data_IF_481251974956
#
_entry.id   IF_481251974956
#
_cell.length_a   1.000
_cell.length_b   1.000
_cell.length_c   1.000
_cell.angle_alpha   90.00
_cell.angle_beta   90.00
_cell.angle_gamma   90.00
#
_symmetry.space_group_name_H-M   'P 1'
#
loop_
_entity.id
_entity.type
_entity.pdbx_description
1 polymer ?
#
# COMPACT_ATOMS: atom_id res chain seq x y z
N UNK A 1 -76.72 53.08 -39.87
CA UNK A 1 -76.64 53.05 -38.01
C UNK A 1 -75.40 51.48 -38.27
N UNK A 2 -74.56 51.66 -36.83
CA UNK A 2 -73.57 50.46 -36.83
C UNK A 2 -72.33 50.01 -37.36
N UNK A 3 -71.13 50.64 -36.61
CA UNK A 3 -69.83 50.19 -37.02
C UNK A 3 -69.33 49.03 -36.68
N UNK A 4 -68.14 48.53 -37.25
CA UNK A 4 -67.13 47.58 -36.93
C UNK A 4 -67.10 46.20 -36.10
N UNK A 5 -66.28 45.59 -35.66
CA UNK A 5 -64.54 45.67 -35.99
C UNK A 5 -64.28 44.05 -36.61
N UNK A 6 -63.25 43.64 -37.23
CA UNK A 6 -62.71 42.51 -37.19
C UNK A 6 -61.89 41.89 -36.02
N UNK A 7 -62.08 40.62 -35.98
CA UNK A 7 -60.95 39.69 -35.07
C UNK A 7 -59.44 40.49 -34.51
N UNK A 8 -59.12 40.11 -33.63
CA UNK A 8 -58.13 40.65 -33.28
C UNK A 8 -56.95 39.35 -33.16
N UNK A 9 -55.39 39.46 -33.38
CA UNK A 9 -53.97 38.52 -33.69
C UNK A 9 -53.96 37.93 -32.01
N UNK A 10 -54.17 36.32 -31.88
CA UNK A 10 -54.11 36.16 -30.47
C UNK A 10 -52.09 35.79 -30.68
N UNK A 11 -51.79 37.10 -29.67
CA UNK A 11 -49.90 36.99 -29.06
C UNK A 11 -50.22 35.82 -27.93
N UNK A 12 -48.78 35.18 -27.82
CA UNK A 12 -48.28 34.16 -26.97
C UNK A 12 -48.61 34.65 -25.53
N UNK A 13 -49.48 34.45 -24.43
CA UNK A 13 -49.15 34.45 -23.18
C UNK A 13 -47.77 34.07 -22.66
N UNK A 14 -47.55 34.77 -22.29
CA UNK A 14 -45.89 34.17 -21.00
C UNK A 14 -46.38 34.39 -19.22
N UNK A 15 -46.70 33.38 -18.90
CA UNK A 15 -47.41 33.54 -17.14
C UNK A 15 -45.65 33.85 -16.62
N UNK A 16 -46.42 34.82 -15.93
CA UNK A 16 -44.69 35.08 -14.66
C UNK A 16 -44.70 34.17 -13.92
N UNK A 17 -43.50 33.69 -13.31
CA UNK A 17 -43.14 33.12 -12.18
C UNK A 17 -43.43 33.59 -11.09
N UNK A 18 -43.19 33.15 -9.71
CA UNK A 18 -43.07 33.18 -8.57
C UNK A 18 -41.46 33.02 -8.65
N UNK A 19 -40.51 33.59 -8.01
CA UNK A 19 -38.76 33.32 -8.09
C UNK A 19 -39.28 32.53 -6.35
N UNK A 20 -38.62 31.07 -6.44
CA UNK A 20 -38.38 30.10 -5.66
C UNK A 20 -36.87 30.22 -6.10
N UNK A 21 -36.07 30.84 -6.15
CA UNK A 21 -34.01 30.19 -5.78
C UNK A 21 -33.96 29.47 -5.21
N UNK A 22 -33.35 28.45 -5.39
CA UNK A 22 -32.02 27.60 -5.08
C UNK A 22 -32.16 26.82 -6.34
N UNK A 23 -30.20 27.08 -7.13
CA UNK A 23 -29.39 26.66 -7.44
C UNK A 23 -29.20 25.09 -8.24
N UNK A 24 -28.91 24.99 -9.30
CA UNK A 24 -28.04 24.12 -9.95
C UNK A 24 -27.70 23.50 -8.68
N UNK A 25 -28.35 21.97 -8.35
CA UNK A 25 -26.84 20.90 -8.14
C UNK A 25 -26.91 19.82 -9.15
N UNK A 26 -26.66 19.97 -9.87
CA UNK A 26 -25.15 19.29 -11.02
C UNK A 26 -25.00 18.39 -9.73
N UNK A 27 -25.47 17.54 -9.92
CA UNK A 27 -24.67 16.12 -8.99
C UNK A 27 -23.76 15.37 -9.69
N UNK A 28 -22.60 16.13 -10.09
CA UNK A 28 -21.32 15.52 -10.44
C UNK A 28 -20.54 15.68 -9.36
N UNK A 29 -20.95 14.81 -8.40
CA UNK A 29 -20.16 14.49 -7.14
C UNK A 29 -18.78 13.77 -8.11
N UNK A 30 -17.39 14.30 -7.58
CA UNK A 30 -16.72 13.56 -8.51
C UNK A 30 -16.33 11.67 -7.63
N UNK A 31 -16.93 11.25 -8.73
CA UNK A 31 -16.35 9.50 -8.79
C UNK A 31 -15.43 8.95 -8.32
N UNK A 32 -14.07 9.98 -8.62
CA UNK A 32 -12.66 9.92 -8.29
C UNK A 32 -12.62 10.12 -6.31
N UNK A 33 -13.49 10.43 -6.22
CA UNK A 33 -13.15 10.70 -4.24
C UNK A 33 -13.68 9.99 -3.78
N UNK A 34 -14.58 8.89 -3.33
CA UNK A 34 -14.89 7.69 -3.22
C UNK A 34 -14.40 6.60 -3.48
N UNK A 35 -13.88 6.52 -4.75
CA UNK A 35 -12.92 5.10 -5.16
C UNK A 35 -11.49 5.32 -4.59
N UNK A 36 -11.09 6.96 -4.55
CA UNK A 36 -9.84 7.12 -3.91
C UNK A 36 -9.83 7.30 -2.06
N UNK A 37 -11.21 7.18 -1.72
CA UNK A 37 -11.28 6.82 -0.11
C UNK A 37 -11.15 5.34 -0.05
N UNK A 38 -11.92 4.86 -0.69
CA UNK A 38 -11.84 3.25 -0.47
C UNK A 38 -10.75 2.43 -1.04
N UNK A 39 -9.39 3.25 -1.87
CA UNK A 39 -8.54 2.44 -1.81
C UNK A 39 -7.77 2.72 -0.40
N UNK A 40 -8.00 4.23 0.02
CA UNK A 40 -6.73 4.52 0.84
C UNK A 40 -7.07 3.58 2.26
N UNK A 41 -8.85 3.34 2.06
CA UNK A 41 -9.38 2.47 3.20
C UNK A 41 -8.80 0.49 3.29
N UNK A 42 -8.39 0.31 2.07
CA UNK A 42 -7.88 -0.53 1.82
C UNK A 42 -6.79 -0.80 2.09
N UNK A 43 -6.07 0.11 2.24
CA UNK A 43 -4.20 0.28 2.45
C UNK A 43 -4.36 0.49 3.74
N UNK A 44 -4.91 0.83 4.26
CA UNK A 44 -5.24 0.97 6.05
C UNK A 44 -5.32 0.02 6.39
N UNK A 45 -6.44 -0.62 6.34
CA UNK A 45 -6.77 -1.87 6.45
C UNK A 45 -5.60 -2.61 6.50
N UNK A 46 -4.94 -2.94 5.36
CA UNK A 46 -4.18 -4.13 5.08
C UNK A 46 -2.62 -3.41 5.76
N UNK A 47 -2.27 -2.59 5.56
CA UNK A 47 -1.08 -1.87 6.87
C UNK A 47 -1.29 -2.44 8.17
N UNK A 48 -2.57 -1.77 9.14
CA UNK A 48 -3.38 -2.48 10.34
C UNK A 48 -3.07 -3.72 10.20
N UNK A 49 -3.72 -4.43 9.58
CA UNK A 49 -3.17 -5.95 9.29
C UNK A 49 -2.43 -6.63 9.44
N UNK A 50 -1.05 -5.90 8.68
CA UNK A 50 0.01 -6.64 8.71
C UNK A 50 0.74 -6.11 10.08
N UNK A 51 0.48 -4.82 10.80
CA UNK A 51 1.21 -4.38 11.63
C UNK A 51 1.01 -5.31 12.88
N UNK A 52 -0.55 -5.84 13.12
CA UNK A 52 -1.17 -6.59 13.87
C UNK A 52 -0.60 -7.91 14.22
N UNK A 53 -0.13 -8.10 12.74
CA UNK A 53 0.66 -10.04 12.88
C UNK A 53 1.91 -9.94 13.48
N UNK A 54 2.27 -8.44 13.51
CA UNK A 54 3.67 -8.00 14.22
C UNK A 54 4.02 -9.09 15.60
N UNK A 55 5.23 -9.39 15.67
CA UNK A 55 5.72 -9.87 16.93
C UNK A 55 6.25 -8.98 17.74
N UNK A 56 5.89 -9.25 19.36
CA UNK A 56 6.12 -7.71 20.40
C UNK A 56 7.85 -8.12 19.86
N UNK A 57 8.53 -6.79 20.20
CA UNK A 57 9.72 -6.12 19.41
C UNK A 57 10.37 -6.39 20.75
N UNK A 58 10.02 -6.45 22.25
CA UNK A 58 10.83 -7.20 23.08
C UNK A 58 11.25 -8.75 23.17
N UNK A 59 10.36 -9.42 22.47
CA UNK A 59 10.87 -10.69 22.12
C UNK A 59 11.64 -10.48 20.72
N UNK A 60 11.92 -9.74 19.77
CA UNK A 60 12.49 -10.02 18.89
C UNK A 60 13.95 -9.20 19.60
N UNK A 61 14.07 -8.14 19.97
CA UNK A 61 15.49 -8.34 20.82
C UNK A 61 15.80 -8.85 22.26
N UNK A 62 16.12 -9.80 22.19
CA UNK A 62 15.53 -10.85 23.58
C UNK A 62 17.17 -11.07 24.04
N UNK A 63 18.55 -10.46 24.72
CA UNK A 63 19.62 -10.85 24.78
C UNK A 63 20.09 -12.56 24.69
N UNK A 64 18.89 -12.73 25.70
CA UNK A 64 19.32 -14.74 26.10
C UNK A 64 18.95 -15.44 24.76
N UNK A 65 18.45 -15.11 23.88
CA UNK A 65 17.81 -15.73 23.22
C UNK A 65 18.98 -15.63 21.87
N UNK A 66 20.26 -15.01 21.87
CA UNK A 66 21.49 -15.10 20.90
C UNK A 66 22.64 -16.00 20.96
N UNK A 67 23.18 -16.79 20.39
CA UNK A 67 24.19 -18.04 20.76
C UNK A 67 24.91 -17.94 18.90
N UNK A 68 26.19 -18.14 19.16
CA UNK A 68 26.90 -18.10 18.46
C UNK A 68 26.53 -19.74 17.18
N UNK A 69 26.06 -19.31 15.61
CA UNK A 69 25.91 -20.85 15.13
C UNK A 69 27.30 -21.36 15.01
N UNK A 70 26.97 -22.96 15.10
CA UNK A 70 28.28 -23.73 15.46
C UNK A 70 28.51 -24.33 13.73
N UNK A 71 27.93 -23.68 12.20
CA UNK A 71 28.34 -24.05 11.49
C UNK A 71 27.54 -22.97 10.41
N UNK A 72 28.12 -22.90 9.13
CA UNK A 72 27.03 -22.40 7.70
C UNK A 72 25.54 -22.67 7.74
N UNK A 73 25.93 -24.10 8.05
CA UNK A 73 24.37 -24.72 7.99
C UNK A 73 23.27 -24.58 8.86
N UNK A 74 24.07 -24.45 10.06
CA UNK A 74 22.82 -24.43 11.74
C UNK A 74 22.69 -22.65 11.01
N UNK A 75 23.71 -21.90 10.95
CA UNK A 75 22.99 -20.52 10.61
C UNK A 75 22.50 -19.99 9.56
N UNK A 76 22.32 -21.14 8.79
CA UNK A 76 21.09 -20.83 7.62
C UNK A 76 19.84 -21.52 7.49
N UNK A 77 19.72 -22.59 8.47
CA UNK A 77 18.70 -23.17 9.62
C UNK A 77 18.01 -21.94 10.01
N UNK A 78 18.84 -21.52 11.22
CA UNK A 78 18.15 -20.58 11.67
C UNK A 78 17.73 -19.41 11.55
N UNK A 79 18.21 -18.85 10.28
CA UNK A 79 18.53 -17.51 9.40
C UNK A 79 16.62 -18.03 8.60
N UNK A 80 16.53 -18.89 8.20
CA UNK A 80 15.16 -19.31 7.63
C UNK A 80 14.17 -19.15 8.21
N UNK A 81 14.06 -19.94 9.93
CA UNK A 81 13.25 -20.58 10.74
C UNK A 81 12.72 -18.92 11.54
N UNK A 82 14.10 -18.12 11.49
CA UNK A 82 13.79 -16.54 12.00
C UNK A 82 12.71 -15.32 11.03
N UNK A 83 13.24 -16.06 9.98
CA UNK A 83 12.60 -15.27 8.56
C UNK A 83 11.15 -15.35 8.36
N UNK A 84 10.89 -16.47 8.63
CA UNK A 84 9.21 -16.75 8.61
C UNK A 84 8.44 -16.19 9.83
N UNK A 85 9.31 -16.41 11.54
CA UNK A 85 8.57 -16.31 12.66
C UNK A 85 8.10 -14.57 12.38
N UNK A 86 9.47 -13.87 12.33
CA UNK A 86 9.82 -11.98 12.46
C UNK A 86 9.38 -11.65 10.90
N UNK A 87 8.53 -12.49 10.17
CA UNK A 87 8.47 -11.75 8.72
C UNK A 87 7.83 -10.13 8.56
N UNK A 88 7.16 -10.13 10.05
CA UNK A 88 6.67 -8.17 9.34
C UNK A 88 7.48 -7.43 10.08
N UNK A 89 8.42 -7.87 11.33
CA UNK A 89 9.09 -7.11 12.17
C UNK A 89 10.86 -7.01 11.06
N UNK A 90 11.04 -8.07 10.30
CA UNK A 90 12.17 -7.77 9.81
C UNK A 90 11.79 -6.99 7.85
N UNK A 91 10.48 -6.93 7.51
CA UNK A 91 9.74 -5.92 6.92
C UNK A 91 10.22 -4.72 7.35
N UNK A 92 10.08 -4.43 8.47
CA UNK A 92 9.82 -2.98 9.17
C UNK A 92 11.07 -2.84 9.44
N UNK A 93 11.94 -3.25 9.80
CA UNK A 93 13.78 -2.91 10.14
C UNK A 93 14.03 -2.66 8.07
N UNK A 94 13.72 -3.33 7.60
CA UNK A 94 14.84 -3.02 6.04
C UNK A 94 13.75 -2.03 5.46
N UNK A 95 12.49 -1.71 5.90
CA UNK A 95 12.01 -0.52 4.97
C UNK A 95 12.56 0.63 6.23
N UNK A 96 12.45 0.58 7.36
CA UNK A 96 13.12 1.93 8.14
C UNK A 96 14.58 1.97 7.85
N UNK A 97 15.23 1.14 7.11
CA UNK A 97 16.97 1.37 6.69
C UNK A 97 16.86 1.96 5.38
N UNK A 98 15.89 1.47 4.30
CA UNK A 98 15.59 2.01 3.72
C UNK A 98 15.16 4.06 3.47
N UNK A 99 13.91 3.49 4.43
CA UNK A 99 13.63 4.98 4.43
C UNK A 99 14.86 5.69 5.09
N UNK A 100 15.50 5.40 6.57
CA UNK A 100 16.74 6.45 6.39
C UNK A 100 17.80 6.54 5.32
N UNK A 101 18.11 5.71 4.16
CA UNK A 101 19.21 5.82 3.40
C UNK A 101 18.30 7.26 2.22
N UNK A 102 16.93 7.05 2.59
CA UNK A 102 16.60 8.45 1.79
C UNK A 102 16.52 9.31 2.08
N UNK A 103 15.74 9.50 3.98
CA UNK A 103 16.05 10.56 4.41
C UNK A 103 17.16 11.38 4.48
N UNK A 104 18.33 10.45 4.54
CA UNK A 104 20.00 11.05 4.59
C UNK A 104 20.35 12.09 3.27
N UNK A 105 19.78 11.96 2.45
CA UNK A 105 19.93 12.16 0.77
C UNK A 105 18.43 13.28 0.43
N UNK A 106 18.16 14.56 1.10
CA UNK A 106 17.11 15.09 1.42
C UNK A 106 16.98 15.32 -0.09
N UNK A 107 17.90 16.10 -1.35
CA UNK A 107 17.57 16.49 -2.49
C UNK A 107 17.28 15.46 -3.40
N UNK A 108 17.29 14.46 -3.28
CA UNK A 108 16.60 12.84 -4.20
C UNK A 108 15.77 12.85 -3.38
N UNK A 109 15.04 12.97 -2.30
CA UNK A 109 13.99 12.52 -1.55
C UNK A 109 12.79 13.96 -2.28
N UNK A 110 13.70 15.04 -2.07
CA UNK A 110 12.59 16.23 -3.04
C UNK A 110 11.92 15.88 -4.40
N UNK A 111 13.31 15.81 -4.82
CA UNK A 111 13.02 15.49 -6.58
C UNK A 111 11.80 14.37 -6.50
N UNK A 112 11.74 13.13 -5.93
CA UNK A 112 10.87 11.78 -5.69
C UNK A 112 9.73 12.48 -5.31
N UNK A 113 9.83 12.98 -4.50
CA UNK A 113 8.45 13.62 -4.02
C UNK A 113 7.70 14.57 -5.01
N UNK A 114 8.61 15.25 -5.55
CA UNK A 114 8.10 16.29 -6.32
C UNK A 114 7.29 15.73 -7.58
N UNK A 115 8.26 14.82 -8.46
CA UNK A 115 7.82 13.60 -9.11
C UNK A 115 6.63 13.16 -8.76
N UNK A 116 6.63 12.23 -7.94
CA UNK A 116 5.21 11.43 -7.06
C UNK A 116 4.38 12.72 -6.91
N UNK A 117 4.23 13.94 -6.26
CA UNK A 117 3.29 14.95 -6.37
C UNK A 117 2.92 15.23 -7.76
N UNK A 118 3.51 15.15 -8.82
CA UNK A 118 2.68 15.37 -9.92
C UNK A 118 2.25 14.31 -10.53
N UNK A 119 2.55 13.15 -10.29
CA UNK A 119 1.73 12.01 -10.70
C UNK A 119 0.32 11.75 -9.55
N UNK A 120 0.24 12.38 -8.46
CA UNK A 120 -0.82 12.43 -7.88
C UNK A 120 -1.96 13.24 -8.16
N UNK A 121 -1.21 14.34 -8.37
CA UNK A 121 -1.56 15.66 -8.70
C UNK A 121 -2.36 15.32 -10.28
N UNK A 122 -1.92 15.01 -11.09
CA UNK A 122 -2.37 14.97 -12.13
C UNK A 122 -3.76 13.64 -12.77
N UNK A 123 -3.56 12.19 -11.82
CA UNK A 123 -4.15 11.38 -11.97
C UNK A 123 -5.38 10.76 -10.70
N UNK A 124 -4.97 11.63 -9.44
CA UNK A 124 -5.99 11.48 -8.30
C UNK A 124 -6.76 12.80 -7.80
N UNK A 125 -5.79 13.98 -7.72
CA UNK A 125 -6.57 15.41 -8.02
C UNK A 125 -7.34 16.06 -8.86
N UNK A 126 -6.78 15.77 -10.35
CA UNK A 126 -6.87 16.24 -11.15
C UNK A 126 -8.29 15.54 -11.82
N UNK A 127 -9.49 16.44 -12.30
CA UNK A 127 -10.33 15.73 -12.73
C UNK A 127 -10.07 15.45 -14.82
N UNK A 128 -10.17 14.81 -15.30
CA UNK A 128 -9.96 13.62 -16.24
C UNK A 128 -10.48 14.46 -17.52
N UNK A 129 -11.35 15.53 -17.46
CA UNK A 129 -11.35 16.66 -18.51
C UNK A 129 -11.40 17.51 -18.69
N UNK A 130 -10.20 18.18 -17.78
CA UNK A 130 -8.96 19.51 -17.42
C UNK A 130 -8.07 19.45 -18.21
N UNK A 131 -7.63 19.83 -19.73
CA UNK A 131 -6.61 19.70 -20.09
C UNK A 131 -5.29 20.63 -19.26
N UNK A 132 -4.21 20.31 -18.79
CA UNK A 132 -2.93 20.73 -18.52
C UNK A 132 -2.54 21.96 -19.20
N UNK A 133 -2.73 23.20 -18.56
CA UNK A 133 -2.41 24.54 -19.08
C UNK A 133 -1.23 24.93 -18.74
N UNK A 134 0.08 25.11 -18.85
CA UNK A 134 1.16 25.79 -18.57
C UNK A 134 1.32 27.11 -19.23
N UNK A 135 1.88 28.13 -18.50
CA UNK A 135 2.63 29.27 -19.57
C UNK A 135 1.54 29.78 -20.89
N UNK A 136 0.44 29.53 -20.58
CA UNK A 136 -0.93 29.91 -21.51
C UNK A 136 -1.18 28.92 -22.44
N UNK A 137 -0.27 27.94 -22.67
CA UNK A 137 -0.42 27.02 -23.69
C UNK A 137 -1.36 25.57 -23.11
N UNK A 138 -2.47 25.09 -23.52
CA UNK A 138 -2.73 23.95 -23.34
C UNK A 138 -2.05 22.26 -23.90
N UNK A 139 -1.99 21.52 -22.92
CA UNK A 139 -0.95 20.13 -22.79
C UNK A 139 -2.14 19.37 -23.26
N UNK A 140 -1.98 18.51 -24.78
CA UNK A 140 -2.63 16.92 -24.52
C UNK A 140 -2.37 16.30 -23.44
N UNK A 141 -3.24 15.20 -23.11
CA UNK A 141 -2.84 14.01 -22.44
C UNK A 141 -1.92 13.23 -22.13
N UNK A 142 -1.81 13.29 -23.73
CA UNK A 142 -0.56 12.66 -24.58
C UNK A 142 0.86 13.36 -23.72
N UNK A 143 1.08 14.67 -24.41
CA UNK A 143 2.01 15.45 -24.38
C UNK A 143 2.72 15.80 -22.45
N UNK A 144 1.19 15.62 -21.74
CA UNK A 144 1.44 15.42 -20.44
C UNK A 144 1.94 13.85 -19.56
N UNK A 145 1.30 13.24 -19.99
CA UNK A 145 1.91 11.83 -19.97
C UNK A 145 2.99 11.88 -20.18
N UNK A 146 3.54 12.10 -21.68
CA UNK A 146 5.21 12.11 -22.16
C UNK A 146 6.28 12.81 -21.31
N UNK A 147 5.72 14.17 -20.78
CA UNK A 147 6.88 14.61 -19.83
C UNK A 147 6.79 14.55 -18.58
N UNK A 148 5.85 13.52 -18.00
CA UNK A 148 5.59 12.89 -16.82
C UNK A 148 6.65 11.64 -16.51
N UNK A 149 6.51 10.85 -17.73
CA UNK A 149 7.58 9.84 -17.78
C UNK A 149 9.18 10.54 -18.16
N UNK A 150 9.01 11.50 -18.73
CA UNK A 150 10.67 12.21 -19.27
C UNK A 150 11.16 12.85 -18.30
N UNK A 151 10.40 13.49 -17.30
CA UNK A 151 10.67 14.14 -16.05
C UNK A 151 10.66 12.99 -14.84
N UNK A 152 10.43 11.55 -15.25
CA UNK A 152 10.36 10.68 -14.04
C UNK A 152 11.66 9.90 -14.73
N UNK A 153 12.15 9.60 -15.89
CA UNK A 153 13.43 9.33 -16.13
C UNK A 153 14.64 10.37 -15.94
N UNK A 154 14.26 11.98 -16.16
CA UNK A 154 15.13 12.49 -15.72
C UNK A 154 15.48 12.65 -14.08
N UNK A 155 14.73 12.16 -13.42
CA UNK A 155 14.54 12.16 -11.72
C UNK A 155 15.64 10.96 -11.94
N UNK A 156 15.45 9.69 -12.30
CA UNK A 156 16.17 8.59 -12.04
C UNK A 156 17.47 8.60 -12.50
N UNK A 157 17.97 9.85 -13.66
CA UNK A 157 19.38 9.87 -13.53
C UNK A 157 20.04 10.75 -13.26
N UNK A 158 19.41 11.66 -12.61
CA UNK A 158 19.58 12.78 -11.71
C UNK A 158 19.64 12.38 -9.76
N UNK A 159 19.57 11.24 -9.84
CA UNK A 159 18.97 11.26 -8.26
C UNK A 159 20.17 9.80 -8.10
N UNK A 160 20.71 9.70 -6.89
CA UNK A 160 21.44 8.42 -6.65
C UNK A 160 20.01 7.24 -6.36
N UNK A 161 18.78 7.46 -6.24
CA UNK A 161 17.69 6.68 -6.05
C UNK A 161 18.24 4.99 -6.29
N UNK A 162 18.56 4.98 -7.37
CA UNK A 162 19.03 3.34 -7.08
C UNK A 162 20.06 2.68 -6.62
N UNK A 163 20.88 3.47 -6.39
CA UNK A 163 22.42 3.27 -5.33
C UNK A 163 21.36 3.38 -3.50
N UNK A 164 20.40 4.03 -3.46
CA UNK A 164 19.78 4.42 -1.82
C UNK A 164 18.96 2.89 -2.19
N UNK A 165 18.29 2.30 -2.87
CA UNK A 165 17.95 1.50 -2.77
C UNK A 165 18.45 0.45 -2.56
N UNK A 166 19.20 0.22 -3.41
CA UNK A 166 20.43 -1.19 -3.41
C UNK A 166 20.88 -1.06 -1.66
N UNK A 167 21.88 -0.01 -1.14
CA UNK A 167 22.58 0.30 -0.51
C UNK A 167 21.24 -0.07 1.36
N UNK A 168 20.32 0.82 1.05
CA UNK A 168 19.63 0.22 2.36
C UNK A 168 18.49 -1.18 2.27
N UNK A 169 18.87 -1.52 1.28
CA UNK A 169 18.36 -2.94 0.99
C UNK A 169 19.16 -4.01 1.58
N UNK A 170 20.77 -3.49 1.20
CA UNK A 170 21.67 -4.42 1.63
C UNK A 170 22.05 -4.46 3.24
N UNK A 171 21.91 -3.37 3.68
CA UNK A 171 22.69 -2.85 5.37
C UNK A 171 20.97 -3.60 5.82
N UNK A 172 19.61 -3.38 5.50
CA UNK A 172 18.62 -3.81 6.11
C UNK A 172 18.61 -5.68 6.05
N UNK A 173 18.89 -5.94 4.59
CA UNK A 173 18.81 -7.66 4.71
C UNK A 173 20.04 -8.13 5.35
N UNK A 174 21.63 -7.09 5.70
CA UNK A 174 22.41 -7.82 6.61
C UNK A 174 22.36 -7.93 8.35
N UNK A 175 21.44 -6.65 8.59
CA UNK A 175 20.96 -6.91 9.52
C UNK A 175 19.97 -7.75 9.76
N UNK A 176 19.07 -8.38 9.31
CA UNK A 176 17.82 -9.15 9.38
C UNK A 176 19.07 -10.93 9.46
N UNK A 177 19.94 -10.99 8.73
CA UNK A 177 20.65 -11.59 8.24
C UNK A 177 21.36 -12.37 9.38
N UNK A 178 22.06 -11.11 10.20
CA UNK A 178 23.08 -11.18 11.13
C UNK A 178 21.76 -11.66 12.59
N UNK A 179 20.79 -10.85 12.82
CA UNK A 179 19.76 -11.34 13.67
C UNK A 179 19.13 -12.66 14.19
N UNK A 180 18.93 -13.32 12.38
CA UNK A 180 18.30 -14.27 12.10
C UNK A 180 19.37 -15.84 12.29
N UNK A 181 20.57 -15.42 11.66
CA UNK A 181 21.70 -16.35 11.96
C UNK A 181 22.02 -16.54 13.70
N UNK A 182 22.20 -15.71 14.62
CA UNK A 182 22.50 -15.45 15.65
C UNK A 182 21.46 -15.25 16.60
N UNK A 183 20.39 -15.76 16.43
CA UNK A 183 18.79 -15.83 17.27
C UNK A 183 18.89 -17.38 17.05
N UNK A 184 18.59 -18.26 18.08
CA UNK A 184 18.11 -19.33 18.51
C UNK A 184 16.67 -19.73 18.18
N UNK A 185 16.16 -20.42 17.78
CA UNK A 185 14.63 -20.14 17.08
C UNK A 185 14.42 -21.21 18.28
N UNK A 186 12.97 -20.64 19.16
CA UNK A 186 12.96 -21.14 19.94
C UNK A 186 11.80 -22.60 19.94
N UNK A 187 11.77 -23.55 20.53
CA UNK A 187 11.37 -24.89 19.71
C UNK A 187 9.83 -24.85 20.06
N UNK A 188 9.09 -23.99 20.03
CA UNK A 188 7.91 -23.70 19.62
C UNK A 188 7.47 -24.47 18.20
N UNK A 189 8.15 -25.25 17.42
CA UNK A 189 7.94 -25.97 16.51
C UNK A 189 7.87 -27.57 16.24
N UNK A 190 7.91 -27.90 17.15
CA UNK A 190 7.82 -29.29 17.55
C UNK A 190 6.28 -29.66 17.66
N UNK A 191 5.24 -28.85 17.17
CA UNK A 191 4.19 -29.38 16.96
C UNK A 191 3.85 -28.99 15.30
N UNK A 192 4.63 -28.31 14.48
CA UNK A 192 4.57 -28.21 13.58
C UNK A 192 5.35 -28.94 12.66
N UNK A 193 6.61 -29.66 13.61
CA UNK A 193 7.58 -30.40 12.23
C UNK A 193 7.06 -31.71 12.79
N UNK A 194 6.03 -32.16 14.04
CA UNK A 194 5.53 -33.28 14.26
C UNK A 194 4.00 -33.59 13.32
N UNK A 195 3.66 -32.50 12.68
CA UNK A 195 2.10 -31.91 11.94
C UNK A 195 3.21 -32.26 10.57
N UNK A 196 4.13 -32.07 9.90
CA UNK A 196 4.59 -32.87 8.69
C UNK A 196 5.45 -34.21 8.81
N UNK A 197 5.54 -34.46 9.98
CA UNK A 197 5.89 -35.93 9.74
C UNK A 197 4.65 -37.05 9.45
N UNK A 198 5.02 -37.53 7.85
CA UNK A 198 3.88 -38.54 7.56
C UNK A 198 3.09 -40.19 8.73
N UNK A 199 4.14 -40.07 9.44
CA UNK A 199 3.82 -40.76 10.85
C UNK A 199 3.17 -40.47 11.54
N UNK A 200 2.60 -39.06 11.68
CA UNK A 200 2.21 -38.28 13.19
C UNK A 200 0.85 -38.78 12.52
N UNK A 201 0.16 -38.05 11.41
CA UNK A 201 -1.10 -37.94 10.96
C UNK A 201 -1.91 -39.45 11.31
N UNK A 202 -0.76 -40.18 10.62
CA UNK A 202 -1.38 -42.14 10.91
C UNK A 202 -1.68 -41.94 12.81
N UNK A 203 -0.87 -42.05 13.32
CA UNK A 203 -0.88 -42.03 14.74
C UNK A 203 -2.18 -41.01 15.46
N UNK A 204 -2.56 -39.98 14.58
CA UNK A 204 -3.78 -39.70 15.09
C UNK A 204 -4.79 -40.32 14.87
N UNK A 205 -5.11 -40.70 13.32
CA UNK A 205 -5.94 -41.54 12.75
C UNK A 205 -5.99 -42.99 13.95
N UNK A 206 -4.78 -43.45 14.55
CA UNK A 206 -4.99 -44.88 15.25
C UNK A 206 -5.30 -44.38 16.85
N UNK A 207 -4.93 -43.70 17.13
CA UNK A 207 -5.75 -43.21 18.53
C UNK A 207 -7.44 -42.78 18.62
N UNK A 208 -7.56 -42.28 17.12
CA UNK A 208 -9.30 -42.16 17.23
C UNK A 208 -10.11 -43.43 16.81
N UNK A 209 -9.35 -44.40 16.54
CA UNK A 209 -9.43 -45.65 15.92
C UNK A 209 -9.87 -46.71 17.62
N UNK A 210 -8.76 -46.19 18.22
CA UNK A 210 -8.61 -47.03 19.26
C UNK A 210 -9.67 -47.27 20.65
N UNK A 211 -10.56 -46.54 20.51
CA UNK A 211 -11.37 -45.91 21.90
C UNK A 211 -13.18 -46.30 21.76
N UNK A 212 -13.05 -47.87 21.74
CA UNK A 212 -14.60 -48.17 22.06
C UNK A 212 -14.94 -48.46 23.43
N UNK A 213 -15.98 -47.69 23.59
CA UNK A 213 -16.22 -47.37 25.15
C UNK A 213 -16.36 -49.23 26.04
N UNK A 214 -15.72 -48.67 27.21
CA UNK A 214 -16.21 -49.65 28.16
C UNK A 214 -17.29 -48.97 29.34
N UNK A 215 -17.93 -48.76 28.85
CA UNK A 215 -19.01 -48.36 30.06
C UNK A 215 -20.32 -49.22 30.34
N UNK A 216 -20.28 -50.14 31.09
CA UNK A 216 -21.28 -50.60 31.73
C UNK A 216 -20.56 -50.93 33.64
#
# INVERSE_FOLDING_TARGET
MASAPTPPPLLPVTNPTPAGSAAAAGSDAPIATPAFRLFLSRISDSARRSLSDRRPWAEMVDRSAFSRPDSLSDATSRLRRNLTYFRVNYTAVVAFALGASLLAHPFSLLILLGVLAAWCFLYIFRASDQPVALFGRTFSDRETLLGLVGASIVAFFFTPVASLIISGMLVGAAIVAAHGAFRMPEDLFLDDADAANPNSAAQGLLSFLGAPGSRV
#
